data_IF_536137024838
#
_entry.id   IF_536137024838
#
_cell.length_a   1.000
_cell.length_b   1.000
_cell.length_c   1.000
_cell.angle_alpha   90.00
_cell.angle_beta   90.00
_cell.angle_gamma   90.00
#
_symmetry.space_group_name_H-M   'P 1'
#
loop_
_entity.id
_entity.type
_entity.pdbx_description
1 polymer ?
#
# COMPACT_ATOMS: atom_id res chain seq x y z
N UNK A 1 -44.78 -23.60 -37.81
CA UNK A 1 -43.87 -23.15 -36.48
C UNK A 1 -45.01 -22.79 -35.27
N UNK A 2 -43.99 -23.44 -34.15
CA UNK A 2 -45.12 -24.40 -32.87
C UNK A 2 -44.49 -22.92 -31.91
N UNK A 3 -46.14 -22.79 -31.29
CA UNK A 3 -46.20 -21.70 -30.49
C UNK A 3 -45.04 -21.75 -29.03
N UNK A 4 -44.83 -23.21 -28.70
CA UNK A 4 -43.49 -23.12 -28.03
C UNK A 4 -41.91 -22.47 -28.33
N UNK A 5 -41.91 -22.27 -29.60
CA UNK A 5 -40.48 -22.31 -30.07
C UNK A 5 -40.51 -20.52 -30.09
N UNK A 6 -41.57 -20.06 -30.50
CA UNK A 6 -41.72 -18.41 -30.43
C UNK A 6 -41.52 -18.18 -29.10
N UNK A 7 -42.25 -18.65 -28.12
CA UNK A 7 -41.95 -18.38 -26.67
C UNK A 7 -40.36 -18.71 -25.91
N UNK A 8 -39.53 -19.55 -26.46
CA UNK A 8 -38.74 -19.83 -25.99
C UNK A 8 -37.30 -18.92 -26.74
N UNK A 9 -37.59 -18.34 -28.11
CA UNK A 9 -36.72 -17.34 -28.86
C UNK A 9 -37.13 -15.87 -28.21
N UNK A 10 -38.43 -15.67 -27.49
CA UNK A 10 -38.69 -14.43 -26.56
C UNK A 10 -37.86 -13.93 -25.09
N UNK A 11 -38.14 -15.54 -24.86
CA UNK A 11 -37.17 -15.71 -23.32
C UNK A 11 -35.93 -15.41 -24.14
N UNK A 12 -34.74 -16.67 -24.48
CA UNK A 12 -33.56 -16.38 -24.98
C UNK A 12 -32.95 -14.99 -24.94
N UNK A 13 -33.92 -14.49 -26.18
CA UNK A 13 -33.30 -12.89 -26.16
C UNK A 13 -33.25 -11.84 -25.21
N UNK A 14 -34.99 -12.04 -24.60
CA UNK A 14 -34.84 -11.10 -23.17
C UNK A 14 -33.38 -11.46 -22.10
N UNK A 15 -33.16 -12.49 -22.37
CA UNK A 15 -32.02 -12.68 -20.92
C UNK A 15 -30.90 -12.41 -21.86
N UNK A 16 -30.56 -12.19 -23.20
CA UNK A 16 -29.44 -12.47 -24.01
C UNK A 16 -29.07 -10.33 -23.70
N UNK A 17 -30.24 -9.37 -24.03
CA UNK A 17 -30.43 -7.95 -23.90
C UNK A 17 -30.31 -7.72 -22.27
N UNK A 18 -30.56 -8.73 -21.72
CA UNK A 18 -29.84 -8.20 -19.52
C UNK A 18 -28.75 -8.33 -19.69
N UNK A 19 -28.27 -9.47 -19.86
CA UNK A 19 -26.82 -9.73 -19.76
C UNK A 19 -26.06 -8.41 -20.46
N UNK A 20 -26.12 -8.43 -21.95
CA UNK A 20 -25.62 -6.41 -22.63
C UNK A 20 -26.28 -5.52 -21.38
N UNK A 21 -27.59 -5.40 -21.16
CA UNK A 21 -27.25 -4.23 -20.26
C UNK A 21 -26.35 -4.24 -19.11
N UNK A 22 -25.98 -5.35 -18.40
CA UNK A 22 -25.64 -5.17 -17.47
C UNK A 22 -24.09 -5.22 -17.99
N UNK A 23 -23.89 -5.66 -18.92
CA UNK A 23 -22.21 -5.68 -19.37
C UNK A 23 -22.13 -3.96 -19.94
N UNK A 24 -22.80 -3.08 -20.09
CA UNK A 24 -22.93 -1.98 -20.75
C UNK A 24 -22.47 -0.98 -19.24
N UNK A 25 -23.40 -1.26 -18.38
CA UNK A 25 -23.23 -0.79 -16.98
C UNK A 25 -22.58 -1.02 -16.83
N UNK A 26 -22.04 -2.29 -16.00
CA UNK A 26 -20.28 -2.21 -15.61
C UNK A 26 -19.09 -1.35 -16.47
N UNK A 27 -19.58 -1.34 -18.09
CA UNK A 27 -18.47 -0.68 -18.81
C UNK A 27 -18.48 0.68 -18.23
N UNK A 28 -19.71 1.86 -18.07
CA UNK A 28 -19.96 2.84 -17.64
C UNK A 28 -19.03 2.81 -16.35
N UNK A 29 -20.13 2.18 -15.40
CA UNK A 29 -19.48 2.60 -14.22
C UNK A 29 -17.46 2.34 -13.91
N UNK A 30 -17.28 1.36 -14.63
CA UNK A 30 -15.42 1.76 -15.17
C UNK A 30 -15.04 2.96 -15.94
N UNK A 31 -15.89 3.49 -17.07
CA UNK A 31 -15.20 4.19 -17.84
C UNK A 31 -15.84 5.75 -16.70
N UNK A 32 -16.36 5.99 -16.09
CA UNK A 32 -16.97 7.03 -15.24
C UNK A 32 -15.71 7.05 -13.90
N UNK A 33 -15.00 6.12 -13.76
CA UNK A 33 -14.18 6.30 -12.54
C UNK A 33 -15.06 6.29 -11.28
N UNK A 34 -16.11 6.13 -11.32
CA UNK A 34 -17.28 5.45 -10.08
C UNK A 34 -16.66 3.92 -9.25
N UNK A 35 -16.11 3.38 -9.98
CA UNK A 35 -15.80 1.67 -9.39
C UNK A 35 -14.31 2.06 -9.82
N UNK A 36 -13.32 2.25 -8.69
CA UNK A 36 -12.02 2.22 -8.44
C UNK A 36 -11.59 0.74 -8.13
N UNK A 37 -10.74 0.21 -9.04
CA UNK A 37 -10.61 -1.44 -8.76
C UNK A 37 -10.03 -1.24 -6.90
N UNK A 38 -9.65 -0.26 -5.98
CA UNK A 38 -9.82 -0.51 -4.84
C UNK A 38 -10.99 -0.78 -3.97
N UNK A 39 -11.96 -0.13 -4.58
CA UNK A 39 -13.16 -0.48 -3.50
C UNK A 39 -13.48 -1.64 -4.27
N UNK A 40 -13.56 -2.15 -5.14
CA UNK A 40 -13.82 -3.58 -5.84
C UNK A 40 -13.24 -4.70 -4.74
N UNK A 41 -11.74 -4.62 -4.30
CA UNK A 41 -11.18 -4.66 -3.26
C UNK A 41 -11.89 -5.16 -2.02
N UNK A 42 -12.29 -3.95 -1.77
CA UNK A 42 -12.53 -3.44 -0.37
C UNK A 42 -14.12 -4.19 0.45
N UNK A 43 -15.00 -4.09 -0.86
CA UNK A 43 -15.97 -4.89 -1.03
C UNK A 43 -15.87 -6.30 -1.20
N UNK A 44 -15.19 -6.52 -1.62
CA UNK A 44 -14.70 -8.00 -1.72
C UNK A 44 -14.22 -8.66 -0.27
N UNK A 45 -13.77 -7.96 0.66
CA UNK A 45 -13.24 -8.11 1.65
C UNK A 45 -14.41 -8.19 2.16
N UNK A 46 -15.26 -6.91 2.64
CA UNK A 46 -16.37 -7.41 3.45
C UNK A 46 -17.42 -8.58 3.32
N UNK A 47 -17.28 -9.17 1.75
CA UNK A 47 -18.21 -10.45 1.44
C UNK A 47 -17.11 -11.39 1.70
N UNK A 48 -16.03 -11.51 1.59
CA UNK A 48 -15.33 -12.36 1.93
C UNK A 48 -15.07 -13.36 3.45
N UNK A 49 -16.16 -13.22 4.02
CA UNK A 49 -16.85 -13.53 5.45
C UNK A 49 -15.22 -15.36 5.21
N UNK A 50 -14.15 -15.03 6.08
CA UNK A 50 -13.60 -16.11 5.71
C UNK A 50 -14.07 -17.36 5.91
N UNK A 51 -13.58 -18.08 5.25
CA UNK A 51 -13.67 -19.59 5.02
C UNK A 51 -13.06 -20.63 6.58
N UNK A 52 -12.60 -19.73 6.91
CA UNK A 52 -11.44 -19.85 7.95
C UNK A 52 -12.10 -19.78 9.63
N UNK A 53 -12.90 -18.56 9.48
CA UNK A 53 -14.02 -17.86 10.70
C UNK A 53 -14.90 -19.51 10.69
N UNK A 54 -15.74 -19.60 10.13
CA UNK A 54 -16.81 -20.46 9.42
C UNK A 54 -15.97 -21.89 9.46
N UNK A 55 -14.98 -22.24 9.78
CA UNK A 55 -14.50 -23.62 9.97
C UNK A 55 -13.99 -23.47 11.20
N UNK A 56 -13.28 -22.30 11.97
CA UNK A 56 -13.29 -22.27 13.58
C UNK A 56 -14.48 -22.66 14.38
N UNK A 57 -15.54 -21.70 14.09
CA UNK A 57 -16.21 -21.58 14.93
C UNK A 57 -16.95 -23.02 15.18
N UNK A 58 -17.30 -23.90 13.61
CA UNK A 58 -17.29 -25.19 13.77
C UNK A 58 -16.83 -25.96 14.35
N UNK A 59 -15.48 -26.15 13.98
CA UNK A 59 -14.74 -26.79 15.44
C UNK A 59 -14.86 -26.14 16.30
N UNK A 60 -14.56 -25.54 16.70
CA UNK A 60 -15.14 -25.13 18.57
C UNK A 60 -16.49 -25.23 19.02
N UNK A 61 -17.20 -25.85 18.38
CA UNK A 61 -18.37 -26.02 18.19
C UNK A 61 -18.26 -27.40 18.53
N UNK A 62 -17.68 -27.71 17.89
CA UNK A 62 -17.46 -30.03 17.96
C UNK A 62 -17.00 -29.92 18.98
N UNK A 63 -15.49 -29.16 19.63
CA UNK A 63 -15.21 -29.20 20.68
C UNK A 63 -15.57 -29.21 21.86
N UNK A 64 -16.50 -27.88 22.14
CA UNK A 64 -17.13 -27.64 23.01
C UNK A 64 -18.41 -29.01 23.43
N UNK A 65 -18.81 -29.57 22.30
CA UNK A 65 -19.66 -30.89 22.38
C UNK A 65 -18.92 -32.11 23.14
N UNK A 66 -17.90 -31.98 22.50
CA UNK A 66 -16.92 -33.48 22.37
C UNK A 66 -16.17 -32.94 24.21
N UNK A 67 -16.33 -32.20 24.94
CA UNK A 67 -15.52 -31.98 26.13
C UNK A 67 -17.28 -32.03 26.87
N UNK A 68 -18.60 -31.66 26.87
CA UNK A 68 -19.42 -31.60 27.75
C UNK A 68 -19.63 -33.07 27.82
N UNK A 69 -19.52 -34.21 26.55
CA UNK A 69 -19.94 -35.54 27.32
C UNK A 69 -18.71 -36.11 27.27
N UNK A 70 -17.65 -35.88 27.53
CA UNK A 70 -16.53 -36.38 28.20
C UNK A 70 -16.44 -35.52 29.79
N UNK A 71 -17.09 -34.50 30.18
CA UNK A 71 -17.50 -34.42 31.27
C UNK A 71 -19.13 -35.49 32.00
N UNK A 72 -19.58 -35.38 31.13
CA UNK A 72 -20.89 -36.33 31.17
C UNK A 72 -20.62 -37.53 31.88
N UNK A 73 -19.35 -37.78 30.92
CA UNK A 73 -18.79 -39.54 31.28
C UNK A 73 -17.94 -39.51 32.50
N UNK A 74 -17.46 -38.86 32.70
CA UNK A 74 -15.97 -38.59 33.91
C UNK A 74 -17.43 -38.59 34.98
N UNK A 75 -18.44 -37.73 34.95
CA UNK A 75 -19.40 -37.59 36.05
C UNK A 75 -20.24 -39.00 36.77
N UNK A 76 -20.47 -39.84 35.36
CA UNK A 76 -20.83 -40.82 35.52
C UNK A 76 -19.98 -42.14 36.09
N UNK A 77 -18.98 -42.12 35.16
CA UNK A 77 -17.64 -42.81 35.82
C UNK A 77 -17.24 -42.72 37.65
N UNK A 78 -17.32 -41.72 37.83
CA UNK A 78 -16.79 -40.88 39.47
C UNK A 78 -18.26 -41.72 40.67
N UNK A 79 -19.22 -42.17 40.04
CA UNK A 79 -20.59 -42.56 40.97
C UNK A 79 -20.18 -44.08 40.86
N UNK A 80 -19.29 -44.83 40.25
CA UNK A 80 -18.99 -46.61 40.57
C UNK A 80 -18.27 -46.93 40.59
N UNK A 81 -17.07 -45.97 41.81
CA UNK A 81 -16.09 -46.73 42.26
C UNK A 81 -17.00 -47.24 43.29
N UNK A 82 -16.71 -48.10 43.81
CA UNK A 82 -16.60 -49.33 45.18
C UNK A 82 -15.77 -49.04 45.98
N UNK A 83 -16.60 -48.72 47.15
CA UNK A 83 -15.61 -47.94 48.41
C UNK A 83 -15.25 -49.60 49.37
N UNK A 84 -14.20 -50.08 48.50
CA UNK A 84 -13.35 -51.01 49.36
C UNK A 84 -11.92 -50.72 49.74
N UNK A 85 -12.67 -50.79 51.08
CA UNK A 85 -11.65 -50.36 52.25
C UNK A 85 -10.67 -51.33 52.22
N UNK A 86 -9.35 -50.91 51.99
CA UNK A 86 -7.67 -51.53 52.85
C UNK A 86 -7.03 -51.80 51.87
N UNK A 87 -6.21 -50.71 50.78
CA UNK A 87 -5.40 -50.25 49.93
C UNK A 87 -4.39 -48.95 50.08
N UNK A 88 -4.72 -48.26 51.76
CA UNK A 88 -4.79 -46.86 51.57
C UNK A 88 -2.90 -46.61 51.77
N UNK A 89 -1.74 -47.26 51.26
CA UNK A 89 -0.34 -46.83 51.35
C UNK A 89 -0.12 -46.41 50.00
N UNK A 90 -0.35 -47.78 49.61
CA UNK A 90 0.48 -48.18 48.10
C UNK A 90 -0.15 -47.04 47.12
N UNK A 91 -1.43 -46.58 47.35
CA UNK A 91 -1.97 -45.47 46.53
C UNK A 91 -1.57 -44.50 46.64
N UNK A 92 -0.90 -43.74 48.05
CA UNK A 92 -0.51 -42.46 48.01
C UNK A 92 0.93 -42.69 47.21
N UNK A 93 1.70 -43.61 47.49
CA UNK A 93 3.20 -43.40 46.30
C UNK A 93 2.51 -43.47 45.33
N UNK A 94 1.50 -44.20 44.92
CA UNK A 94 1.17 -44.08 43.02
C UNK A 94 0.84 -42.47 42.73
N UNK A 95 0.09 -41.87 43.85
CA UNK A 95 -0.52 -40.27 43.36
C UNK A 95 0.84 -39.55 43.26
N UNK A 96 1.84 -39.48 44.67
CA UNK A 96 3.27 -39.00 44.16
C UNK A 96 3.83 -39.06 43.24
N UNK A 97 3.80 -40.29 42.95
CA UNK A 97 5.11 -40.60 41.73
C UNK A 97 3.60 -40.66 40.47
N UNK A 98 2.83 -39.79 40.26
CA UNK A 98 1.91 -39.40 39.04
C UNK A 98 1.75 -37.76 39.17
N UNK A 99 1.52 -37.55 40.19
CA UNK A 99 2.30 -36.19 40.16
C UNK A 99 3.48 -35.33 40.13
N UNK A 100 4.34 -35.99 40.52
CA UNK A 100 5.71 -35.75 39.81
C UNK A 100 6.31 -36.23 38.21
N UNK A 101 5.14 -36.99 37.88
CA UNK A 101 5.27 -37.40 36.66
C UNK A 101 4.77 -35.98 35.68
N UNK A 102 3.21 -35.48 36.44
CA UNK A 102 2.44 -34.58 35.94
C UNK A 102 3.71 -33.02 35.69
N UNK A 103 4.17 -32.96 36.79
CA UNK A 103 5.26 -31.66 37.33
C UNK A 103 6.05 -31.36 36.21
N UNK A 104 6.89 -32.94 35.60
CA UNK A 104 8.06 -32.79 34.74
C UNK A 104 7.58 -32.52 33.33
N UNK A 105 5.98 -33.57 32.94
CA UNK A 105 5.57 -33.00 31.40
C UNK A 105 5.13 -31.88 31.59
N UNK A 106 4.88 -30.72 32.81
CA UNK A 106 4.14 -29.09 32.66
C UNK A 106 5.34 -28.61 32.59
N UNK A 107 6.19 -28.82 32.75
CA UNK A 107 7.92 -28.17 32.88
C UNK A 107 8.29 -28.33 31.13
N UNK A 108 8.44 -29.32 31.08
CA UNK A 108 8.71 -29.41 28.92
C UNK A 108 7.78 -29.20 28.05
N UNK A 109 6.44 -29.17 28.77
CA UNK A 109 5.44 -28.11 27.61
C UNK A 109 5.92 -26.71 27.65
N UNK A 110 5.63 -26.17 28.95
CA UNK A 110 6.17 -24.75 29.11
C UNK A 110 7.61 -24.50 28.45
N UNK A 111 8.75 -25.12 28.59
CA UNK A 111 9.87 -25.35 27.67
C UNK A 111 9.77 -24.91 26.26
N UNK A 112 8.94 -26.18 25.88
CA UNK A 112 8.79 -25.81 24.27
C UNK A 112 7.95 -25.31 24.18
N UNK A 113 6.44 -24.31 24.72
CA UNK A 113 5.95 -23.30 24.04
C UNK A 113 6.54 -21.77 24.00
N UNK A 114 7.60 -22.00 24.78
CA UNK A 114 8.61 -20.68 25.23
C UNK A 114 9.65 -20.96 24.19
N UNK A 115 10.22 -22.12 24.03
CA UNK A 115 10.93 -21.86 22.82
C UNK A 115 10.54 -21.87 21.09
N UNK A 116 9.25 -22.35 21.11
CA UNK A 116 8.11 -21.97 19.99
C UNK A 116 8.21 -20.11 19.93
N UNK A 117 7.44 -19.67 21.28
CA UNK A 117 7.03 -18.19 21.31
C UNK A 117 8.79 -17.40 20.52
N UNK A 118 10.07 -17.51 21.31
CA UNK A 118 11.23 -17.31 21.00
C UNK A 118 11.11 -17.11 19.19
N UNK A 119 10.63 -18.26 18.94
CA UNK A 119 10.87 -18.59 17.31
C UNK A 119 10.28 -18.17 16.44
N UNK A 120 9.00 -17.88 16.87
CA UNK A 120 7.98 -17.17 16.47
C UNK A 120 8.36 -15.13 15.99
N UNK A 121 8.88 -15.20 17.23
CA UNK A 121 9.27 -13.62 17.43
C UNK A 121 10.32 -13.37 16.91
N UNK A 122 11.51 -14.76 16.57
CA UNK A 122 13.11 -14.27 15.68
C UNK A 122 12.29 -14.17 13.78
N UNK A 123 11.15 -14.62 13.85
CA UNK A 123 10.37 -15.15 12.19
C UNK A 123 9.92 -13.77 12.43
N UNK A 124 9.14 -13.16 12.90
CA UNK A 124 8.36 -12.36 13.21
C UNK A 124 9.24 -11.13 12.31
N UNK A 125 10.37 -10.62 13.16
CA UNK A 125 11.31 -9.99 13.04
C UNK A 125 12.01 -9.94 11.71
N UNK A 126 12.54 -11.57 11.45
CA UNK A 126 12.78 -11.49 10.00
C UNK A 126 12.16 -11.01 8.85
N UNK A 127 10.92 -11.42 8.77
CA UNK A 127 10.18 -11.13 7.97
C UNK A 127 9.87 -9.12 7.79
N UNK A 128 9.55 -8.82 8.90
CA UNK A 128 9.41 -7.14 8.78
C UNK A 128 10.74 -6.90 8.53
N UNK A 129 11.91 -6.78 8.82
CA UNK A 129 13.52 -6.19 8.28
C UNK A 129 13.34 -6.84 6.99
N UNK A 130 12.79 -8.04 6.39
CA UNK A 130 12.77 -8.05 5.10
C UNK A 130 11.82 -6.96 4.21
N UNK A 131 10.85 -6.73 4.46
CA UNK A 131 9.42 -5.86 3.89
C UNK A 131 9.95 -4.85 4.13
N UNK A 132 10.54 -4.12 5.46
CA UNK A 132 11.20 -2.76 5.35
C UNK A 132 11.97 -2.39 4.56
N UNK A 133 12.95 -3.96 4.16
CA UNK A 133 14.51 -3.60 3.11
C UNK A 133 13.44 -3.48 1.86
N UNK A 134 12.27 -4.34 1.54
CA UNK A 134 11.44 -4.14 -0.21
C UNK A 134 10.99 -2.20 -0.36
N UNK A 135 10.23 -2.34 1.12
CA UNK A 135 9.86 -1.04 0.85
C UNK A 135 10.78 0.50 0.50
N UNK A 136 12.25 0.30 1.60
CA UNK A 136 12.98 0.76 1.28
C UNK A 136 13.57 0.99 -0.57
N UNK A 137 13.76 -0.24 -1.24
CA UNK A 137 14.28 -0.43 -2.31
C UNK A 137 13.17 -0.06 -3.65
N UNK A 138 12.19 -0.08 -3.12
CA UNK A 138 10.59 0.07 -4.23
C UNK A 138 11.01 1.69 -4.04
N UNK A 139 10.87 2.08 -3.29
CA UNK A 139 10.83 3.81 -3.08
C UNK A 139 11.83 4.54 -3.62
N UNK A 140 13.14 3.80 -3.51
CA UNK A 140 14.52 4.22 -4.04
C UNK A 140 14.18 4.00 -5.96
N UNK A 141 13.68 2.76 -5.80
CA UNK A 141 13.44 2.47 -7.40
C UNK A 141 12.18 3.66 -8.17
N UNK A 142 11.17 3.96 -6.97
CA UNK A 142 10.09 5.04 -7.78
C UNK A 142 10.59 6.44 -7.99
N UNK A 143 11.51 7.10 -6.65
CA UNK A 143 11.77 8.15 -7.23
C UNK A 143 13.18 8.22 -8.26
N UNK A 144 14.04 7.25 -8.66
CA UNK A 144 14.80 6.94 -9.56
C UNK A 144 13.62 7.00 -11.17
N UNK A 145 13.13 6.45 -11.20
CA UNK A 145 12.04 6.22 -12.43
C UNK A 145 11.43 7.88 -12.36
N UNK A 146 10.73 8.51 -11.29
CA UNK A 146 10.02 9.84 -11.34
C UNK A 146 11.52 11.30 -11.67
N UNK A 147 12.86 10.55 -11.36
CA UNK A 147 13.55 11.62 -11.74
C UNK A 147 14.15 11.43 -13.35
N UNK A 148 14.01 10.07 -13.84
CA UNK A 148 14.71 9.55 -14.85
C UNK A 148 13.60 9.86 -15.96
N UNK A 149 12.48 9.54 -15.49
CA UNK A 149 10.88 10.33 -16.31
C UNK A 149 10.78 12.04 -16.51
N UNK A 150 11.02 12.65 -15.44
CA UNK A 150 10.97 13.97 -15.59
C UNK A 150 11.27 14.63 -15.97
N UNK A 151 13.34 13.94 -16.11
CA UNK A 151 14.74 14.37 -17.04
C UNK A 151 14.43 13.91 -18.68
N UNK A 152 13.40 13.21 -18.88
CA UNK A 152 12.98 12.80 -20.43
C UNK A 152 11.96 13.36 -21.11
N UNK A 153 10.98 14.04 -19.75
CA UNK A 153 9.96 15.19 -20.54
C UNK A 153 10.56 16.56 -19.88
N UNK A 154 11.38 17.29 -19.58
CA UNK A 154 12.46 18.31 -19.76
C UNK A 154 13.05 17.98 -21.09
N UNK A 155 13.81 17.13 -21.50
CA UNK A 155 14.74 17.44 -22.46
C UNK A 155 13.89 17.25 -23.70
N UNK A 156 12.11 16.65 -23.73
CA UNK A 156 11.40 16.62 -24.54
C UNK A 156 10.89 18.16 -25.00
N UNK A 157 10.37 18.74 -23.55
CA UNK A 157 10.27 20.45 -23.63
C UNK A 157 10.66 21.11 -24.13
N UNK A 158 12.34 21.00 -23.79
CA UNK A 158 13.54 21.44 -24.39
C UNK A 158 13.07 21.52 -25.52
N UNK A 159 13.72 20.03 -26.24
CA UNK A 159 13.83 20.19 -27.80
C UNK A 159 12.69 20.73 -28.51
N UNK A 160 11.05 20.98 -27.89
CA UNK A 160 10.39 21.39 -28.85
C UNK A 160 10.31 22.90 -28.58
N UNK A 161 10.54 23.87 -27.29
CA UNK A 161 11.25 24.84 -27.45
C UNK A 161 12.07 25.23 -28.26
N UNK A 162 13.24 24.40 -28.58
CA UNK A 162 14.41 25.25 -29.46
C UNK A 162 13.64 24.97 -30.89
N UNK A 163 12.79 24.34 -31.40
CA UNK A 163 12.13 24.09 -32.65
C UNK A 163 11.00 25.06 -32.56
N UNK A 164 11.01 25.93 -31.82
CA UNK A 164 9.61 27.34 -32.17
C UNK A 164 10.85 28.31 -32.55
N UNK A 165 10.31 29.66 -33.67
CA UNK A 165 10.52 30.67 -33.37
C UNK A 165 10.91 31.38 -32.09
N UNK A 166 11.93 32.19 -32.07
CA UNK A 166 12.60 32.97 -31.18
C UNK A 166 11.51 33.74 -29.91
N UNK A 167 10.45 34.30 -31.25
CA UNK A 167 9.27 35.16 -31.03
C UNK A 167 8.07 34.11 -30.12
N UNK A 168 7.99 32.92 -30.05
CA UNK A 168 7.02 32.13 -29.78
C UNK A 168 7.98 31.30 -28.49
N UNK A 169 9.25 31.26 -28.66
CA UNK A 169 9.73 30.64 -27.65
C UNK A 169 9.54 31.62 -26.71
N UNK A 170 9.67 33.25 -26.35
CA UNK A 170 9.95 34.34 -26.03
C UNK A 170 8.50 34.22 -24.82
N UNK A 171 7.15 34.76 -25.98
CA UNK A 171 5.79 34.31 -25.24
C UNK A 171 5.23 33.60 -24.46
N UNK A 172 6.10 32.56 -24.64
CA UNK A 172 6.47 31.02 -23.66
C UNK A 172 6.80 31.00 -22.37
N UNK A 173 8.08 31.45 -22.45
CA UNK A 173 8.82 31.92 -21.40
C UNK A 173 8.12 33.23 -20.37
N UNK A 174 7.98 34.27 -21.18
CA UNK A 174 7.18 35.28 -20.31
C UNK A 174 6.01 34.46 -19.81
N UNK A 175 4.75 34.00 -20.19
CA UNK A 175 4.18 33.43 -19.35
C UNK A 175 3.89 32.56 -18.41
N UNK A 176 5.22 31.51 -18.74
CA UNK A 176 6.11 30.82 -17.04
C UNK A 176 5.96 31.54 -16.06
N UNK A 177 6.75 32.36 -16.66
CA UNK A 177 7.03 33.70 -15.28
C UNK A 177 6.68 34.58 -14.66
N UNK A 178 5.11 34.69 -15.44
CA UNK A 178 3.57 34.94 -15.31
C UNK A 178 3.34 34.36 -14.19
N UNK A 179 3.15 32.78 -14.43
CA UNK A 179 2.90 31.87 -13.62
C UNK A 179 3.60 31.78 -12.31
N UNK A 180 4.76 32.59 -12.38
CA UNK A 180 5.68 32.43 -11.30
C UNK A 180 6.34 31.46 -11.13
N UNK A 181 6.43 30.42 -11.85
CA UNK A 181 7.84 29.33 -12.54
C UNK A 181 8.61 30.16 -13.58
N UNK A 182 9.57 30.90 -12.61
CA UNK A 182 10.85 31.38 -13.19
C UNK A 182 12.16 30.38 -12.88
N UNK A 183 12.09 29.06 -11.66
CA UNK A 183 12.82 28.71 -11.74
C UNK A 183 13.22 27.57 -13.02
N UNK A 184 12.29 26.91 -13.34
CA UNK A 184 11.66 26.19 -14.36
C UNK A 184 12.17 26.71 -15.76
N UNK A 185 11.63 28.14 -16.29
CA UNK A 185 12.16 29.35 -16.83
C UNK A 185 13.74 29.53 -17.06
N UNK A 186 14.61 29.22 -15.95
CA UNK A 186 15.48 29.38 -16.08
C UNK A 186 16.84 27.47 -16.78
N UNK A 187 16.10 26.76 -15.90
CA UNK A 187 16.64 25.77 -16.14
C UNK A 187 16.11 25.19 -17.93
N UNK A 188 15.22 25.88 -18.73
CA UNK A 188 15.65 25.29 -19.65
C UNK A 188 16.02 26.32 -20.63
N UNK A 189 16.08 27.72 -19.92
CA UNK A 189 17.30 28.18 -20.94
C UNK A 189 18.71 27.62 -20.39
N UNK A 190 19.26 27.03 -19.68
CA UNK A 190 20.54 26.46 -18.97
C UNK A 190 20.52 25.36 -20.08
N UNK A 191 19.66 24.42 -20.33
CA UNK A 191 19.49 23.33 -21.03
C UNK A 191 19.61 23.43 -22.76
N UNK A 192 18.88 24.95 -23.15
CA UNK A 192 18.88 25.21 -24.52
C UNK A 192 20.69 25.55 -25.43
N UNK A 193 20.72 25.46 -26.15
CA UNK A 193 21.62 25.34 -26.49
C UNK A 193 21.81 27.11 -27.14
N UNK A 194 23.47 27.63 -26.56
CA UNK A 194 23.62 29.01 -26.59
C UNK A 194 22.92 29.96 -27.31
N UNK A 195 23.11 29.51 -28.70
CA UNK A 195 23.05 30.15 -30.20
C UNK A 195 21.19 30.54 -30.38
N UNK A 196 20.28 29.81 -29.95
CA UNK A 196 18.83 29.65 -29.46
C UNK A 196 18.43 30.38 -28.24
N UNK A 197 19.15 30.42 -27.51
CA UNK A 197 18.49 30.91 -26.00
C UNK A 197 19.23 32.82 -26.16
N UNK A 198 20.39 33.03 -26.93
CA UNK A 198 20.55 34.52 -27.81
C UNK A 198 19.44 34.76 -29.00
N UNK A 199 19.34 34.24 -29.26
CA UNK A 199 18.27 34.58 -30.36
C UNK A 199 16.93 34.98 -29.65
N UNK A 200 16.00 34.53 -28.51
CA UNK A 200 15.11 34.28 -27.57
C UNK A 200 15.19 35.84 -26.83
N UNK A 201 16.53 35.80 -26.37
CA UNK A 201 17.11 37.40 -26.20
C UNK A 201 16.57 38.85 -26.82
N UNK A 202 17.74 38.60 -27.85
CA UNK A 202 17.42 39.18 -29.20
C UNK A 202 15.86 39.26 -29.46
N UNK A 203 14.99 38.85 -29.04
CA UNK A 203 13.46 39.17 -29.49
C UNK A 203 12.57 39.37 -28.32
N UNK A 204 13.18 39.36 -27.26
CA UNK A 204 12.50 40.48 -26.08
C UNK A 204 13.60 42.16 -26.19
N UNK A 205 11.98 42.70 -26.71
CA UNK A 205 12.13 44.24 -27.19
C UNK A 205 11.72 44.94 -25.92
N UNK A 206 10.61 44.36 -25.98
CA UNK A 206 9.73 45.48 -24.77
C UNK A 206 10.51 45.78 -23.49
N UNK A 207 9.91 46.93 -23.11
CA UNK A 207 10.57 47.25 -21.76
C UNK A 207 10.44 46.72 -20.34
N UNK A 208 9.01 46.04 -20.47
CA UNK A 208 8.72 44.99 -19.22
C UNK A 208 9.75 43.26 -19.18
N UNK A 209 9.90 43.27 -20.69
CA UNK A 209 10.28 41.81 -21.10
C UNK A 209 12.20 42.33 -20.58
N UNK A 210 12.83 43.30 -21.24
CA UNK A 210 13.86 43.57 -20.88
C UNK A 210 14.54 43.59 -19.31
N UNK A 211 12.90 43.62 -18.38
CA UNK A 211 13.51 43.97 -16.99
C UNK A 211 13.31 42.17 -16.55
N UNK A 212 12.50 41.35 -17.44
CA UNK A 212 12.49 39.96 -16.78
C UNK A 212 13.67 39.22 -17.41
N UNK A 213 14.03 39.38 -18.72
CA UNK A 213 15.43 39.18 -19.31
C UNK A 213 16.21 39.40 -18.30
N UNK A 214 16.82 40.92 -17.75
CA UNK A 214 17.94 40.96 -16.99
C UNK A 214 17.78 39.91 -15.50
N UNK A 215 16.57 40.10 -15.04
CA UNK A 215 16.31 39.08 -14.07
C UNK A 215 16.46 37.42 -14.30
N UNK A 216 16.65 37.26 -15.34
CA UNK A 216 16.65 35.65 -16.05
C UNK A 216 18.06 35.39 -16.23
N UNK A 217 18.99 36.54 -16.50
CA UNK A 217 20.26 36.51 -16.67
C UNK A 217 20.80 36.33 -15.86
N UNK A 218 20.31 37.51 -14.57
CA UNK A 218 21.27 37.22 -12.98
C UNK A 218 20.64 35.78 -12.36
N UNK A 219 19.71 35.24 -12.93
CA UNK A 219 19.72 33.87 -12.34
C UNK A 219 20.13 32.89 -12.85
N UNK A 220 20.85 33.05 -14.27
CA UNK A 220 21.49 31.94 -14.68
C UNK A 220 22.95 31.75 -14.67
N UNK A 221 23.57 33.06 -13.87
CA UNK A 221 24.42 33.33 -13.47
C UNK A 221 24.58 32.26 -12.23
N UNK A 222 24.14 32.50 -10.95
CA UNK A 222 23.87 31.81 -10.50
C UNK A 222 23.87 30.34 -10.23
N UNK A 223 24.88 29.21 -10.07
CA UNK A 223 24.56 27.83 -10.12
C UNK A 223 23.44 27.36 -9.28
N UNK A 224 22.70 26.25 -9.54
CA UNK A 224 21.78 25.69 -9.10
C UNK A 224 21.66 25.28 -7.43
N UNK A 225 22.78 24.62 -7.35
CA UNK A 225 23.18 23.92 -6.33
C UNK A 225 23.11 25.55 -4.99
N UNK A 226 23.16 26.33 -5.16
CA UNK A 226 22.96 27.13 -4.34
C UNK A 226 21.71 27.66 -3.94
N UNK A 227 20.86 27.18 -4.53
CA UNK A 227 19.19 27.38 -4.05
C UNK A 227 18.57 26.82 -3.51
N UNK A 228 19.02 25.30 -3.83
CA UNK A 228 18.13 24.51 -2.95
C UNK A 228 18.80 24.12 -1.51
N UNK A 229 20.09 24.70 -1.16
CA UNK A 229 20.69 24.11 -0.10
C UNK A 229 19.67 25.34 1.09
N UNK A 230 18.96 26.46 0.69
CA UNK A 230 19.04 27.99 0.64
C UNK A 230 17.09 27.54 1.87
N UNK A 231 16.89 26.69 0.73
CA UNK A 231 14.95 25.90 1.21
C UNK A 231 14.57 25.08 2.10
N UNK A 232 15.74 24.07 2.51
CA UNK A 232 16.03 22.72 3.21
C UNK A 232 16.18 23.47 4.55
N UNK A 233 16.68 24.59 5.17
CA UNK A 233 17.41 25.15 5.99
C UNK A 233 16.06 25.89 6.81
N UNK A 234 15.08 26.28 6.07
CA UNK A 234 13.66 26.34 7.24
C UNK A 234 12.58 25.53 7.10
N UNK A 235 12.49 24.37 6.72
CA UNK A 235 12.03 23.44 7.03
C UNK A 235 12.72 22.45 8.60
N UNK A 236 13.75 22.37 8.41
CA UNK A 236 14.09 21.76 9.66
C UNK A 236 14.27 22.55 10.64
N UNK A 237 14.28 23.60 11.00
CA UNK A 237 13.58 24.80 11.53
C UNK A 237 12.59 24.24 12.93
N UNK A 238 11.24 23.71 11.65
CA UNK A 238 10.22 23.76 12.09
C UNK A 238 9.79 22.39 13.44
N UNK A 239 10.08 21.67 12.80
CA UNK A 239 10.13 20.28 13.30
C UNK A 239 10.44 19.76 14.84
N UNK A 240 11.17 20.55 15.73
CA UNK A 240 11.64 20.57 16.95
C UNK A 240 10.62 20.88 18.51
N UNK A 241 9.69 21.16 18.53
CA UNK A 241 8.45 21.66 19.06
C UNK A 241 7.76 21.08 19.37
N UNK A 242 7.89 19.84 20.02
CA UNK A 242 6.81 18.92 20.49
C UNK A 242 7.73 18.11 21.59
N UNK A 243 7.01 18.92 23.34
CA UNK A 243 7.89 18.59 24.32
C UNK A 243 7.50 17.75 25.26
N UNK A 244 7.76 16.30 25.26
CA UNK A 244 6.46 15.17 26.31
C UNK A 244 6.09 15.76 27.69
N UNK A 245 5.09 15.70 27.68
CA UNK A 245 4.36 15.59 29.51
C UNK A 245 4.05 13.85 29.67
#
# INVERSE_FOLDING_TARGET
MDVMTKVWNIVAFLAVMNLIAVGCFMAWLFGSGRMDAERLERTRLIFHVPIEQESSERVAAEEAEAIALEMAQEQASLVRLPAGSNQPIDSLEAIEMHRQRMERRFRSDLERDRTELLDFERRLAAREADLKRRLSAFEASRTDRRTAEEKIEFTRVTKLLESLPAKSSKEYLVLMCGDGQMADAVDYLRAMRPGTRTSIFAAMKSEEDMQLASALLKSLRVPPSAMDDATEIVDASSASATNPK
#
